data_IF_730284381075
#
_entry.id   IF_730284381075
#
_cell.length_a   1.000
_cell.length_b   1.000
_cell.length_c   1.000
_cell.angle_alpha   90.00
_cell.angle_beta   90.00
_cell.angle_gamma   90.00
#
_symmetry.space_group_name_H-M   'P 1'
#
loop_
_entity.id
_entity.type
_entity.pdbx_description
1 polymer ?
#
# COMPACT_ATOMS: atom_id res chain seq x y z
N UNK A 1 -14.72 -45.84 -17.90
CA UNK A 1 -16.47 -45.51 -17.96
C UNK A 1 -16.55 -46.01 -20.13
N UNK A 2 -15.62 -44.74 -20.36
CA UNK A 2 -15.68 -44.71 -21.69
C UNK A 2 -14.90 -45.94 -22.41
N UNK A 3 -13.87 -46.37 -21.36
CA UNK A 3 -12.97 -47.72 -22.38
C UNK A 3 -13.74 -48.66 -21.76
N UNK A 4 -15.20 -49.01 -21.06
CA UNK A 4 -15.43 -50.38 -20.78
C UNK A 4 -16.91 -50.06 -21.68
N UNK A 5 -17.35 -48.83 -22.12
CA UNK A 5 -18.37 -48.51 -23.54
C UNK A 5 -17.73 -48.93 -24.53
N UNK A 6 -16.00 -48.70 -25.25
CA UNK A 6 -15.68 -48.84 -26.12
C UNK A 6 -15.60 -50.09 -26.61
N UNK A 7 -14.94 -50.99 -25.09
CA UNK A 7 -14.53 -52.35 -25.25
C UNK A 7 -15.67 -52.97 -25.30
N UNK A 8 -16.87 -52.70 -24.94
CA UNK A 8 -17.95 -53.25 -25.18
C UNK A 8 -18.42 -53.35 -26.73
N UNK A 9 -18.33 -51.88 -27.16
CA UNK A 9 -18.86 -52.09 -28.30
C UNK A 9 -18.02 -52.75 -29.62
N UNK A 10 -16.49 -53.26 -29.16
CA UNK A 10 -15.87 -53.72 -30.05
C UNK A 10 -16.21 -55.04 -29.92
N UNK A 11 -16.71 -55.47 -28.78
CA UNK A 11 -16.91 -57.12 -28.42
C UNK A 11 -18.47 -57.36 -29.26
N UNK A 12 -19.31 -56.47 -29.44
CA UNK A 12 -20.59 -56.40 -29.71
C UNK A 12 -20.11 -56.35 -31.89
N UNK A 13 -19.42 -56.35 -32.11
CA UNK A 13 -18.82 -56.24 -33.69
C UNK A 13 -18.22 -57.50 -34.18
N UNK A 14 -17.26 -58.19 -32.97
CA UNK A 14 -16.74 -59.33 -32.95
C UNK A 14 -17.96 -60.23 -33.50
N UNK A 15 -18.79 -60.76 -32.32
CA UNK A 15 -19.70 -61.86 -32.29
C UNK A 15 -20.89 -61.69 -33.30
N UNK A 16 -21.23 -61.40 -34.72
CA UNK A 16 -21.72 -61.60 -35.95
C UNK A 16 -21.65 -61.91 -37.32
N UNK A 17 -21.51 -63.67 -37.41
CA UNK A 17 -21.91 -64.18 -38.78
C UNK A 17 -23.18 -64.36 -38.53
N UNK A 18 -24.51 -64.24 -38.37
CA UNK A 18 -25.90 -64.52 -38.51
C UNK A 18 -26.44 -63.36 -38.95
N UNK A 19 -27.91 -63.69 -39.88
CA UNK A 19 -28.85 -62.72 -40.67
C UNK A 19 -29.67 -61.86 -39.24
N UNK A 20 -30.17 -60.95 -38.83
CA UNK A 20 -31.79 -60.42 -38.68
C UNK A 20 -31.45 -60.01 -37.60
N UNK A 21 -30.36 -58.57 -37.14
CA UNK A 21 -30.81 -57.50 -36.66
C UNK A 21 -29.94 -56.35 -36.77
N UNK A 22 -30.34 -56.40 -37.50
CA UNK A 22 -29.33 -54.74 -37.88
C UNK A 22 -29.91 -53.53 -37.47
N UNK A 23 -31.21 -53.36 -37.21
CA UNK A 23 -32.30 -52.13 -36.52
C UNK A 23 -31.94 -52.21 -34.97
N UNK A 24 -31.86 -53.23 -34.23
CA UNK A 24 -31.83 -53.01 -33.08
C UNK A 24 -29.83 -52.81 -32.84
N UNK A 25 -29.07 -53.14 -33.44
CA UNK A 25 -27.36 -52.91 -32.83
C UNK A 25 -27.47 -51.21 -33.03
N UNK A 26 -27.92 -50.71 -33.98
CA UNK A 26 -27.96 -49.45 -34.28
C UNK A 26 -28.67 -48.53 -33.78
N UNK A 27 -29.66 -49.12 -32.94
CA UNK A 27 -30.32 -48.07 -32.02
C UNK A 27 -29.17 -48.09 -30.67
N UNK A 28 -29.34 -49.55 -30.25
CA UNK A 28 -28.52 -49.73 -29.04
C UNK A 28 -26.83 -48.63 -29.33
N UNK A 29 -26.18 -48.77 -30.10
CA UNK A 29 -24.92 -48.10 -30.58
C UNK A 29 -25.43 -46.15 -30.29
N UNK A 30 -26.76 -46.07 -31.53
CA UNK A 30 -26.52 -44.59 -31.19
C UNK A 30 -27.04 -44.24 -29.55
N UNK A 31 -27.88 -45.10 -28.66
CA UNK A 31 -28.40 -44.90 -27.41
C UNK A 31 -26.70 -44.80 -26.80
N UNK A 32 -25.80 -45.40 -26.58
CA UNK A 32 -24.21 -45.39 -25.78
C UNK A 32 -23.44 -44.59 -26.38
N UNK A 33 -23.64 -44.32 -27.90
CA UNK A 33 -22.50 -43.04 -28.38
C UNK A 33 -23.44 -41.43 -27.57
N UNK A 34 -25.02 -41.78 -27.53
CA UNK A 34 -25.61 -40.63 -26.89
C UNK A 34 -25.28 -40.82 -25.65
N UNK A 35 -25.26 -41.27 -24.63
CA UNK A 35 -25.02 -41.30 -23.24
C UNK A 35 -23.67 -41.03 -22.78
N UNK A 36 -22.89 -41.80 -23.36
CA UNK A 36 -20.75 -41.10 -23.40
C UNK A 36 -21.03 -38.96 -23.69
N UNK A 37 -21.51 -39.11 -24.94
CA UNK A 37 -21.55 -37.70 -25.20
C UNK A 37 -22.32 -37.08 -23.71
N UNK A 38 -23.22 -37.53 -23.28
CA UNK A 38 -23.87 -36.57 -22.05
C UNK A 38 -22.97 -36.86 -20.74
N UNK A 39 -22.82 -37.93 -20.70
CA UNK A 39 -21.71 -37.93 -19.42
C UNK A 39 -20.32 -37.06 -19.60
N UNK A 40 -19.60 -36.80 -20.66
CA UNK A 40 -18.56 -36.33 -20.98
C UNK A 40 -18.85 -34.75 -21.41
N UNK A 41 -20.44 -34.05 -21.55
CA UNK A 41 -20.46 -32.77 -21.21
C UNK A 41 -21.01 -32.64 -19.63
N UNK A 42 -21.45 -33.38 -18.95
CA UNK A 42 -21.86 -33.61 -17.54
C UNK A 42 -20.64 -33.58 -16.55
N UNK A 43 -19.31 -34.29 -17.19
CA UNK A 43 -17.87 -33.91 -16.63
C UNK A 43 -17.82 -32.62 -16.72
N UNK A 44 -17.57 -32.27 -18.42
CA UNK A 44 -16.98 -30.65 -18.42
C UNK A 44 -18.15 -29.65 -17.85
N UNK A 45 -19.18 -29.43 -17.91
CA UNK A 45 -20.12 -29.26 -16.61
C UNK A 45 -19.83 -28.81 -15.42
N UNK A 46 -19.32 -30.20 -14.78
CA UNK A 46 -18.86 -30.47 -13.39
C UNK A 46 -17.53 -29.56 -13.63
N UNK A 47 -16.77 -29.87 -13.87
CA UNK A 47 -15.36 -29.15 -14.21
C UNK A 47 -15.07 -27.64 -14.38
N UNK A 48 -16.38 -27.23 -15.26
CA UNK A 48 -16.80 -25.04 -15.24
C UNK A 48 -17.44 -25.44 -14.08
N UNK A 49 -18.35 -25.79 -13.27
CA UNK A 49 -19.05 -25.42 -12.16
C UNK A 49 -18.21 -25.29 -11.12
N UNK A 50 -17.18 -26.37 -10.90
CA UNK A 50 -15.75 -25.91 -9.88
C UNK A 50 -15.23 -24.92 -10.26
N UNK A 51 -14.41 -24.52 -11.40
CA UNK A 51 -13.66 -23.47 -11.83
C UNK A 51 -14.52 -22.33 -11.58
N UNK A 52 -15.92 -22.49 -11.59
CA UNK A 52 -16.89 -21.64 -11.29
C UNK A 52 -16.87 -20.99 -9.62
N UNK A 53 -16.87 -22.45 -8.99
CA UNK A 53 -17.51 -21.93 -7.39
C UNK A 53 -15.75 -21.78 -7.37
N UNK A 54 -14.80 -21.68 -7.76
CA UNK A 54 -13.32 -21.51 -7.17
C UNK A 54 -13.15 -19.57 -7.46
N UNK A 55 -13.25 -19.33 -8.72
CA UNK A 55 -13.61 -18.37 -9.42
C UNK A 55 -15.01 -17.23 -8.12
N UNK A 56 -15.69 -17.90 -7.91
CA UNK A 56 -16.99 -16.72 -6.64
C UNK A 56 -15.67 -16.75 -5.51
N UNK A 57 -15.16 -17.95 -4.84
CA UNK A 57 -14.98 -17.80 -3.75
C UNK A 57 -13.27 -16.80 -3.81
N UNK A 58 -12.59 -16.85 -4.84
CA UNK A 58 -11.30 -15.66 -5.24
C UNK A 58 -11.63 -14.41 -5.02
N UNK A 59 -12.94 -14.63 -5.70
CA UNK A 59 -14.05 -13.14 -5.73
C UNK A 59 -14.45 -12.71 -4.90
N UNK A 60 -14.93 -13.21 -3.60
CA UNK A 60 -15.38 -12.86 -2.38
C UNK A 60 -14.03 -12.64 -1.85
N UNK A 61 -12.83 -13.99 -1.32
CA UNK A 61 -11.66 -13.22 -1.27
C UNK A 61 -11.06 -11.88 -1.37
N UNK A 62 -11.15 -11.33 -2.73
CA UNK A 62 -10.67 -10.13 -3.26
C UNK A 62 -11.76 -9.16 -2.91
N UNK A 63 -13.21 -9.49 -2.77
CA UNK A 63 -14.19 -8.61 -3.06
C UNK A 63 -13.82 -8.02 -0.65
N UNK A 64 -13.98 -9.08 -0.30
CA UNK A 64 -13.18 -9.33 1.27
C UNK A 64 -11.98 -8.31 1.68
N UNK A 65 -11.20 -8.14 1.06
CA UNK A 65 -9.86 -7.59 1.06
C UNK A 65 -9.41 -6.45 0.19
N UNK A 66 -10.39 -6.43 -0.66
CA UNK A 66 -11.13 -4.92 -1.42
C UNK A 66 -11.93 -4.60 -0.08
N UNK A 67 -12.94 -4.97 0.77
CA UNK A 67 -13.68 -4.11 1.86
C UNK A 67 -12.43 -4.26 2.86
N UNK A 68 -11.44 -4.63 3.48
CA UNK A 68 -10.73 -4.29 4.20
C UNK A 68 -9.80 -3.11 3.52
N UNK A 69 -9.50 -3.13 2.35
CA UNK A 69 -8.60 -2.02 2.15
C UNK A 69 -9.75 -0.60 1.74
N UNK A 70 -10.83 -0.73 1.45
CA UNK A 70 -12.10 0.50 1.22
C UNK A 70 -12.76 0.61 2.13
N UNK A 71 -13.00 -0.11 3.43
CA UNK A 71 -12.97 0.21 4.62
C UNK A 71 -11.90 1.78 5.49
N UNK A 72 -10.86 1.38 5.07
CA UNK A 72 -9.48 2.03 4.78
C UNK A 72 -9.41 3.25 3.92
N UNK A 73 -10.33 2.79 2.57
CA UNK A 73 -10.12 4.14 1.65
C UNK A 73 -11.35 5.09 1.71
N UNK A 74 -12.45 4.40 2.04
CA UNK A 74 -14.09 5.20 1.77
C UNK A 74 -14.60 5.69 3.38
N UNK A 75 -13.79 6.10 4.01
CA UNK A 75 -14.42 6.87 5.23
C UNK A 75 -14.98 8.19 4.58
N UNK A 76 -15.84 8.50 4.06
CA UNK A 76 -16.22 9.75 3.53
C UNK A 76 -18.03 9.58 4.25
N UNK A 77 -18.18 10.35 5.50
CA UNK A 77 -19.31 10.39 6.33
C UNK A 77 -19.40 10.16 7.65
N UNK A 78 -19.10 10.97 8.66
CA UNK A 78 -19.59 10.75 9.46
C UNK A 78 -17.94 10.11 10.74
N UNK A 79 -17.64 10.58 12.26
CA UNK A 79 -16.17 10.55 12.36
C UNK A 79 -15.95 9.01 13.00
N UNK A 80 -14.88 9.12 13.18
CA UNK A 80 -13.97 7.78 13.65
C UNK A 80 -13.60 7.11 13.34
N UNK A 81 -13.10 6.80 11.27
CA UNK A 81 -12.15 5.61 11.08
C UNK A 81 -11.14 6.14 11.27
N UNK A 82 -10.22 4.78 11.76
CA UNK A 82 -8.77 4.97 11.71
C UNK A 82 -8.32 5.13 10.67
N UNK A 83 -7.54 6.31 10.82
CA UNK A 83 -6.53 6.47 9.24
C UNK A 83 -5.35 4.73 9.14
N UNK A 84 -5.68 4.63 7.74
CA UNK A 84 -4.59 3.23 7.51
C UNK A 84 -3.44 3.60 7.53
N UNK A 85 -3.20 4.89 7.38
CA UNK A 85 -1.66 5.48 7.65
C UNK A 85 -1.27 5.16 9.14
N UNK A 86 -1.70 5.09 9.91
CA UNK A 86 -1.74 5.43 11.47
C UNK A 86 -0.81 4.07 11.97
N UNK A 87 -1.04 2.81 11.15
CA UNK A 87 -0.16 1.43 11.07
C UNK A 87 1.04 1.93 10.69
N UNK A 88 1.75 2.45 9.70
CA UNK A 88 2.90 3.37 9.07
C UNK A 88 3.35 4.04 10.43
N UNK A 89 2.37 4.72 11.31
CA UNK A 89 2.77 5.88 11.84
C UNK A 89 3.51 4.97 13.34
N UNK A 90 2.95 4.07 13.46
CA UNK A 90 2.87 2.88 14.60
C UNK A 90 3.76 1.63 14.71
N UNK A 91 4.04 1.42 12.93
CA UNK A 91 4.96 0.27 12.91
C UNK A 91 6.26 0.51 13.32
N UNK A 92 6.82 -0.55 14.23
CA UNK A 92 8.31 -0.44 14.68
C UNK A 92 9.13 -0.07 13.42
N UNK A 93 9.80 0.76 13.53
CA UNK A 93 11.21 1.09 12.67
C UNK A 93 12.03 -0.19 12.57
N UNK A 94 11.99 -1.02 12.87
CA UNK A 94 12.96 -2.04 12.94
C UNK A 94 12.24 -3.07 11.72
N UNK A 95 11.22 -3.11 11.53
CA UNK A 95 10.20 -3.58 10.40
C UNK A 95 10.33 -3.24 9.09
N UNK A 96 11.19 -1.90 9.02
CA UNK A 96 10.92 -1.27 7.50
C UNK A 96 12.09 -1.61 7.12
N UNK A 97 12.54 -1.48 5.46
CA UNK A 97 13.50 -2.27 4.88
C UNK A 97 13.97 -0.75 3.73
N UNK A 98 15.63 -1.36 3.82
CA UNK A 98 16.11 0.12 2.84
C UNK A 98 16.55 1.56 3.45
N UNK A 99 15.48 1.63 4.31
CA UNK A 99 15.27 3.17 5.01
C UNK A 99 16.73 3.41 5.97
N UNK A 100 17.28 2.73 6.67
CA UNK A 100 18.62 3.31 7.26
C UNK A 100 19.35 4.27 7.29
N UNK A 101 20.03 3.92 6.08
CA UNK A 101 20.76 4.52 5.12
C UNK A 101 20.27 6.21 4.67
N UNK A 102 19.24 6.19 3.84
CA UNK A 102 18.60 7.48 3.42
C UNK A 102 18.05 8.16 4.59
N UNK A 103 17.24 7.78 5.67
CA UNK A 103 17.15 8.50 6.65
C UNK A 103 18.31 9.01 7.38
N UNK A 104 19.33 8.66 7.65
CA UNK A 104 20.48 9.57 8.01
C UNK A 104 21.39 9.97 7.37
N UNK A 105 20.94 9.71 5.71
CA UNK A 105 21.57 11.07 4.89
C UNK A 105 21.01 12.04 4.69
N UNK A 106 19.83 11.96 5.09
CA UNK A 106 18.58 12.84 5.41
C UNK A 106 18.81 13.84 6.95
N UNK A 107 19.07 12.70 7.84
CA UNK A 107 19.21 13.82 9.31
C UNK A 107 21.03 14.31 8.95
N UNK A 108 21.64 13.90 8.22
CA UNK A 108 23.08 14.52 8.09
C UNK A 108 22.32 15.87 7.79
N UNK A 109 22.21 15.89 6.55
CA UNK A 109 21.64 17.07 5.51
C UNK A 109 20.92 18.42 6.19
N UNK A 110 19.44 17.76 7.11
CA UNK A 110 19.10 18.39 8.12
C UNK A 110 19.66 19.12 9.16
N UNK A 111 20.76 18.31 9.60
CA UNK A 111 21.49 18.86 11.03
C UNK A 111 23.03 19.07 10.79
N UNK A 112 23.42 18.97 9.85
CA UNK A 112 25.10 19.17 9.47
C UNK A 112 25.77 20.21 8.82
N UNK A 113 25.13 21.05 8.83
CA UNK A 113 25.86 21.59 7.70
C UNK A 113 26.85 22.95 8.63
N UNK A 114 28.20 23.15 8.63
CA UNK A 114 28.88 24.25 9.49
C UNK A 114 28.74 25.02 10.34
N UNK A 115 29.23 24.78 11.63
CA UNK A 115 29.41 25.40 12.71
C UNK A 115 28.51 27.14 12.98
N UNK A 116 28.56 27.56 11.98
CA UNK A 116 28.19 29.24 11.59
C UNK A 116 26.61 29.69 11.40
N UNK A 117 26.36 28.98 10.42
CA UNK A 117 24.51 28.88 10.03
C UNK A 117 23.75 28.25 10.24
N UNK A 118 24.21 27.68 11.81
CA UNK A 118 23.20 26.22 11.76
C UNK A 118 21.46 26.44 12.99
N UNK A 119 21.61 28.21 12.81
CA UNK A 119 20.47 28.36 14.31
C UNK A 119 19.33 28.51 13.05
N UNK A 120 19.51 29.00 12.22
CA UNK A 120 18.50 29.29 11.56
C UNK A 120 16.85 28.31 11.13
N UNK A 121 15.88 28.14 10.93
CA UNK A 121 14.85 27.28 10.69
C UNK A 121 15.48 26.80 9.36
N UNK A 122 15.23 25.50 9.42
CA UNK A 122 15.27 24.99 7.81
C UNK A 122 14.35 23.84 7.86
N UNK A 123 14.04 23.72 6.53
CA UNK A 123 13.09 22.59 5.87
C UNK A 123 13.35 21.99 5.16
N UNK A 124 12.29 20.35 5.26
CA UNK A 124 13.05 19.42 4.18
C UNK A 124 11.27 19.09 3.48
N UNK A 125 11.56 19.29 2.72
CA UNK A 125 9.93 18.47 1.46
C UNK A 125 10.59 17.02 0.90
N UNK A 126 9.81 16.18 1.59
CA UNK A 126 9.99 14.77 0.93
C UNK A 126 8.30 14.70 -0.02
N UNK A 127 8.75 14.35 -1.15
CA UNK A 127 8.06 14.51 -2.40
C UNK A 127 8.09 13.01 -3.58
N UNK A 128 6.98 12.82 -3.71
CA UNK A 128 6.61 11.64 -4.82
C UNK A 128 5.93 10.86 -4.95
N UNK A 129 5.50 10.15 -5.16
CA UNK A 129 3.91 9.05 -6.38
C UNK A 129 3.41 8.95 -5.06
N UNK A 130 2.28 8.23 -4.68
CA UNK A 130 1.58 7.57 -3.32
C UNK A 130 2.22 6.18 -3.41
N UNK A 131 2.00 5.61 -2.17
CA UNK A 131 2.70 4.53 -1.81
C UNK A 131 4.00 4.11 -1.66
N UNK A 132 5.09 4.75 -1.68
CA UNK A 132 6.40 5.24 -1.78
C UNK A 132 7.31 5.31 -0.37
N UNK A 133 6.08 5.61 0.66
CA UNK A 133 6.65 5.09 2.12
C UNK A 133 7.18 6.70 2.46
N UNK A 134 6.53 8.24 2.02
CA UNK A 134 7.06 9.07 2.19
C UNK A 134 7.31 9.40 3.88
N UNK A 135 5.68 9.22 4.44
CA UNK A 135 4.88 9.40 6.07
C UNK A 135 6.18 8.70 6.73
N UNK A 136 6.07 7.35 6.56
CA UNK A 136 7.07 6.37 6.79
C UNK A 136 8.97 6.78 7.33
N UNK A 137 9.37 7.48 5.98
CA UNK A 137 10.60 8.10 6.02
C UNK A 137 10.88 8.97 6.62
N UNK A 138 9.35 10.51 7.04
CA UNK A 138 9.62 11.43 7.36
C UNK A 138 9.36 10.88 9.08
N UNK A 139 8.51 9.87 9.06
CA UNK A 139 8.30 9.49 10.69
C UNK A 139 9.78 8.57 11.51
N UNK A 140 10.20 7.99 10.82
CA UNK A 140 11.72 7.53 10.73
C UNK A 140 13.25 8.83 11.73
N UNK A 141 12.81 10.07 10.31
CA UNK A 141 13.72 10.74 10.67
C UNK A 141 13.64 11.47 11.82
N UNK A 142 12.04 11.90 11.98
CA UNK A 142 11.49 12.54 13.12
C UNK A 142 12.19 11.52 14.64
N UNK A 143 11.40 10.20 14.41
CA UNK A 143 11.85 9.17 15.60
C UNK A 143 13.44 9.58 16.27
N UNK A 144 14.59 9.29 15.24
CA UNK A 144 15.28 9.30 15.47
C UNK A 144 16.08 10.82 16.17
N UNK A 145 15.37 12.08 15.32
CA UNK A 145 16.26 13.27 15.85
C UNK A 145 15.68 13.95 17.42
N UNK A 146 14.23 13.87 17.36
CA UNK A 146 13.30 14.13 18.41
C UNK A 146 13.47 14.93 19.92
N UNK A 147 14.59 13.52 19.94
CA UNK A 147 15.01 13.87 21.47
C UNK A 147 15.68 15.24 21.52
N UNK A 148 16.36 15.72 20.63
CA UNK A 148 17.30 16.87 20.42
C UNK A 148 16.52 18.41 20.51
N UNK A 149 14.91 18.24 20.22
CA UNK A 149 14.52 19.64 20.18
C UNK A 149 12.88 19.51 21.52
N UNK A 150 12.97 21.01 22.01
CA UNK A 150 12.01 21.43 23.18
C UNK A 150 10.91 20.85 22.64
N UNK A 151 10.14 21.11 21.50
CA UNK A 151 9.22 20.93 21.23
C UNK A 151 8.50 20.45 19.69
N UNK A 152 7.83 19.06 19.73
CA UNK A 152 8.05 18.29 18.89
C UNK A 152 6.57 18.13 17.96
N UNK A 153 5.85 17.80 16.83
CA UNK A 153 4.45 17.72 16.52
C UNK A 153 5.00 16.71 15.10
N UNK A 154 4.01 15.67 15.30
CA UNK A 154 3.58 15.06 13.62
C UNK A 154 2.17 15.23 13.44
N UNK A 155 1.58 15.71 12.57
CA UNK A 155 0.61 16.46 12.00
C UNK A 155 0.14 16.35 10.51
N UNK A 156 -0.67 15.44 10.35
CA UNK A 156 -1.33 15.19 8.92
C UNK A 156 -2.16 16.33 8.07
N UNK A 157 -1.99 16.89 7.17
CA UNK A 157 -3.08 17.56 6.48
C UNK A 157 -4.21 16.33 5.65
N UNK A 158 -5.46 16.59 5.92
CA UNK A 158 -6.38 16.16 4.96
C UNK A 158 -6.37 17.05 3.41
N UNK A 159 -6.77 16.21 2.52
CA UNK A 159 -7.16 16.90 1.00
C UNK A 159 -8.32 18.13 1.24
N UNK A 160 -9.05 17.72 1.81
CA UNK A 160 -9.88 19.32 2.52
C UNK A 160 -9.32 19.85 4.13
N UNK A 161 -8.44 20.63 4.04
CA UNK A 161 -7.96 21.05 5.05
C UNK A 161 -8.77 21.66 5.69
N UNK A 162 -8.51 21.73 6.94
CA UNK A 162 -9.80 22.36 8.02
C UNK A 162 -8.37 23.06 8.88
N UNK A 163 -8.27 24.48 9.00
CA UNK A 163 -6.94 25.31 9.10
C UNK A 163 -7.32 25.35 11.09
N UNK A 164 -8.62 25.19 11.48
CA UNK A 164 -9.06 25.39 13.19
C UNK A 164 -8.41 24.05 13.85
N UNK A 165 -8.90 22.83 12.96
CA UNK A 165 -8.27 21.36 13.30
C UNK A 165 -7.22 21.22 12.66
N UNK A 166 -6.28 21.81 12.03
CA UNK A 166 -4.93 21.58 11.87
C UNK A 166 -3.75 22.23 12.97
N UNK A 167 -4.03 23.67 13.28
CA UNK A 167 -3.74 24.48 14.04
C UNK A 167 -3.94 23.53 15.80
N UNK A 168 -5.01 22.93 16.08
CA UNK A 168 -5.29 22.51 17.36
C UNK A 168 -4.79 21.27 17.54
N UNK A 169 -4.40 20.38 16.45
CA UNK A 169 -3.20 19.48 16.91
C UNK A 169 -2.59 19.47 16.51
N UNK A 170 -1.37 20.62 16.31
CA UNK A 170 -0.20 21.23 15.90
C UNK A 170 0.12 21.51 18.13
N UNK A 171 -0.63 22.46 18.21
CA UNK A 171 -0.89 22.81 19.82
C UNK A 171 -0.95 21.65 20.52
N UNK A 172 -2.05 21.05 20.55
CA UNK A 172 -1.91 19.87 21.03
C UNK A 172 -0.73 18.48 21.03
N UNK A 173 0.14 18.46 20.12
CA UNK A 173 0.84 17.49 19.62
C UNK A 173 2.21 18.44 20.70
N UNK A 174 2.66 19.85 20.61
CA UNK A 174 3.59 20.52 21.41
C UNK A 174 3.40 20.49 22.31
N UNK A 175 2.37 20.53 23.02
CA UNK A 175 2.05 20.23 24.48
C UNK A 175 0.58 20.09 24.94
N UNK A 176 0.63 18.96 25.49
CA UNK A 176 -0.69 17.72 25.72
C UNK A 176 -1.14 18.47 26.94
N UNK A 177 -0.53 18.80 27.89
CA UNK A 177 -0.74 19.77 29.01
C UNK A 177 -0.70 20.44 29.11
N UNK A 178 -0.70 21.84 28.22
CA UNK A 178 -1.09 23.09 28.46
C UNK A 178 -2.41 23.08 27.40
N UNK A 179 -2.30 22.39 26.31
CA UNK A 179 -3.71 22.08 25.33
C UNK A 179 -4.52 20.72 25.35
N UNK A 180 -4.81 20.30 26.67
CA UNK A 180 -5.19 19.17 26.64
C UNK A 180 -6.89 19.31 26.69
N UNK A 181 -7.88 20.63 26.96
CA UNK A 181 -8.43 21.33 26.06
C UNK A 181 -9.27 22.14 24.90
N UNK A 182 -7.93 22.38 24.23
CA UNK A 182 -7.96 22.80 23.11
C UNK A 182 -8.95 22.66 21.58
N UNK A 183 -9.33 21.30 21.84
CA UNK A 183 -10.64 20.51 21.07
C UNK A 183 -12.05 21.55 21.08
N UNK A 184 -12.59 22.06 22.76
CA UNK A 184 -13.47 22.68 23.42
C UNK A 184 -13.11 23.75 22.97
N UNK A 185 -12.27 24.47 22.93
CA UNK A 185 -12.21 26.04 22.73
C UNK A 185 -13.10 26.15 21.49
N UNK A 186 -13.62 27.41 21.75
CA UNK A 186 -14.21 28.11 20.46
C UNK A 186 -12.99 29.07 20.20
N UNK A 187 -12.00 28.51 19.05
CA UNK A 187 -10.98 30.36 19.15
C UNK A 187 -11.00 29.37 17.07
N UNK A 188 -11.06 30.39 16.45
CA UNK A 188 -10.62 30.72 15.59
C UNK A 188 -9.46 30.40 14.59
N UNK A 189 -9.44 30.56 13.51
CA UNK A 189 -7.85 29.83 12.83
C UNK A 189 -6.54 30.69 13.13
N UNK A 190 -7.25 32.21 13.24
CA UNK A 190 -6.35 33.55 13.50
C UNK A 190 -5.91 33.37 14.66
N UNK A 191 -6.69 33.07 15.76
CA UNK A 191 -6.47 32.94 17.20
C UNK A 191 -5.47 31.65 17.82
N UNK A 192 -5.62 30.77 16.94
CA UNK A 192 -4.74 29.60 17.15
C UNK A 192 -3.11 29.66 16.68
N UNK A 193 -3.38 30.53 15.00
CA UNK A 193 -1.78 31.22 14.90
C UNK A 193 -1.14 31.48 15.30
N UNK A 194 -2.00 32.94 16.18
CA UNK A 194 -0.76 33.79 17.15
C UNK A 194 -0.53 32.77 18.22
N UNK A 195 -1.07 32.32 18.89
CA UNK A 195 -0.59 31.41 19.96
C UNK A 195 0.42 30.84 19.58
N UNK A 196 -0.15 29.69 18.35
CA UNK A 196 1.10 28.75 17.98
C UNK A 196 2.43 29.57 17.63
N UNK A 197 2.77 30.39 16.63
CA UNK A 197 3.94 31.34 16.69
C UNK A 197 4.57 32.10 17.79
N UNK A 198 3.76 32.61 19.27
CA UNK A 198 3.86 32.92 20.56
C UNK A 198 4.14 31.69 20.92
N UNK A 199 4.07 30.39 21.23
CA UNK A 199 4.30 29.07 21.52
C UNK A 199 5.73 29.08 21.15
N UNK A 200 6.10 29.23 19.67
CA UNK A 200 7.19 28.70 19.27
C UNK A 200 8.36 29.69 19.36
N UNK A 201 8.21 30.49 19.68
CA UNK A 201 9.15 31.72 19.46
C UNK A 201 10.15 31.83 20.24
N UNK A 202 10.16 30.64 21.17
CA UNK A 202 11.55 30.73 22.59
C UNK A 202 11.84 29.12 22.11
N UNK A 203 11.40 28.33 21.58
CA UNK A 203 12.03 26.95 21.74
C UNK A 203 12.49 26.64 20.25
N UNK A 204 13.03 25.34 20.84
CA UNK A 204 13.63 24.45 19.52
C UNK A 204 12.96 23.78 18.85
N UNK A 205 12.30 24.19 18.08
CA UNK A 205 10.95 23.06 17.50
C UNK A 205 11.28 21.98 15.98
N UNK A 206 10.58 20.95 16.12
CA UNK A 206 10.71 19.43 15.33
C UNK A 206 9.48 19.53 14.65
N UNK A 207 8.70 20.08 13.67
CA UNK A 207 7.30 19.91 13.22
C UNK A 207 7.54 19.18 12.08
N UNK A 208 6.62 17.84 11.77
CA UNK A 208 6.62 17.35 10.70
C UNK A 208 4.61 17.49 9.87
N UNK A 209 4.41 18.01 8.96
CA UNK A 209 3.41 18.16 8.41
C UNK A 209 3.32 17.57 7.26
N UNK A 210 2.60 16.27 7.39
CA UNK A 210 2.45 15.12 6.40
C UNK A 210 1.24 15.48 5.41
N UNK A 211 1.42 14.84 4.02
CA UNK A 211 0.27 14.50 3.11
C UNK A 211 -0.11 16.07 2.95
N UNK A 212 0.76 17.00 2.28
CA UNK A 212 0.11 18.47 1.72
C UNK A 212 -0.54 18.09 0.47
N UNK A 213 -1.89 18.79 0.25
CA UNK A 213 -2.12 18.51 -1.15
C UNK A 213 -2.43 20.13 -1.56
N UNK A 214 -2.38 20.94 -0.79
CA UNK A 214 -2.68 22.40 -1.23
C UNK A 214 -2.12 23.38 -1.12
N UNK A 215 -1.16 24.39 -1.88
CA UNK A 215 -0.35 25.13 -1.87
C UNK A 215 -0.62 25.79 -0.77
N UNK A 216 -2.32 26.77 -1.37
CA UNK A 216 -2.65 28.49 -0.06
C UNK A 216 -2.91 27.54 1.48
N UNK A 217 -3.62 26.20 1.71
CA UNK A 217 -3.30 25.92 2.77
C UNK A 217 -1.75 25.57 3.30
N UNK A 218 -0.86 25.55 2.95
CA UNK A 218 0.40 25.35 3.56
C UNK A 218 1.28 26.92 3.44
N UNK A 219 0.55 27.43 2.83
CA UNK A 219 1.07 29.18 2.95
C UNK A 219 0.89 29.57 4.25
N UNK A 220 -1.04 29.00 4.78
CA UNK A 220 -0.95 29.72 5.84
C UNK A 220 -1.06 29.04 7.26
N UNK A 221 -0.27 27.54 6.81
CA UNK A 221 0.07 27.03 8.04
C UNK A 221 1.98 27.53 7.84
N UNK A 222 2.71 27.80 7.07
CA UNK A 222 3.80 28.64 6.70
C UNK A 222 3.93 29.88 7.88
N UNK A 223 2.93 30.44 7.91
CA UNK A 223 2.66 31.55 8.59
C UNK A 223 3.19 31.52 10.12
N UNK A 224 2.66 30.11 10.72
CA UNK A 224 3.09 29.49 12.08
C UNK A 224 4.26 29.38 12.49
N UNK A 225 5.22 29.51 11.54
CA UNK A 225 6.71 29.04 11.83
C UNK A 225 7.84 30.38 11.90
N UNK A 226 7.62 30.81 12.23
CA UNK A 226 9.02 31.75 12.48
C UNK A 226 10.55 31.26 13.03
N UNK A 227 11.32 32.14 12.60
CA UNK A 227 12.71 31.92 12.76
C UNK A 227 13.33 32.20 13.60
N UNK A 228 13.44 31.33 15.00
CA UNK A 228 14.18 32.02 16.42
C UNK A 228 15.31 31.93 16.53
N UNK A 229 16.28 31.38 15.16
CA UNK A 229 17.70 31.47 15.55
C UNK A 229 17.88 30.29 16.39
N UNK A 230 17.15 29.32 16.80
CA UNK A 230 17.49 27.94 17.60
C UNK A 230 17.62 26.97 17.36
N UNK A 231 17.67 26.21 15.67
CA UNK A 231 18.10 25.40 14.94
C UNK A 231 16.46 24.56 14.92
N UNK A 232 15.46 25.60 14.77
CA UNK A 232 14.63 24.59 14.50
C UNK A 232 14.16 23.69 13.01
N UNK A 233 13.42 23.10 12.79
CA UNK A 233 13.25 22.47 11.53
C UNK A 233 11.79 21.89 11.22
N UNK A 234 11.70 21.99 9.94
CA UNK A 234 10.38 21.38 9.58
C UNK A 234 10.30 20.63 8.55
N UNK A 235 9.64 19.62 8.44
CA UNK A 235 9.70 18.66 7.58
C UNK A 235 8.46 18.97 7.12
N UNK A 236 8.07 18.45 5.70
CA UNK A 236 6.67 18.17 4.93
C UNK A 236 6.46 16.98 3.95
N UNK A 237 5.82 16.31 3.73
CA UNK A 237 5.45 15.14 2.67
C UNK A 237 4.25 15.99 1.92
N UNK A 238 4.57 15.33 0.55
CA UNK A 238 3.68 15.64 -0.49
C UNK A 238 3.80 14.77 -1.68
N UNK A 239 2.99 14.84 -2.40
CA UNK A 239 2.57 13.76 -4.12
C UNK A 239 3.48 14.63 -4.80
N UNK A 240 3.26 16.15 -4.65
CA UNK A 240 3.23 16.97 -5.80
C UNK A 240 4.66 18.22 -5.72
N UNK A 241 5.38 18.07 -6.82
CA UNK A 241 6.16 18.28 -7.45
C UNK A 241 6.51 20.15 -6.86
N UNK A 242 5.31 20.94 -7.80
CA UNK A 242 5.24 22.33 -7.20
C UNK A 242 5.35 22.21 -5.75
N UNK A 243 4.03 22.44 -5.05
CA UNK A 243 4.16 21.87 -3.50
C UNK A 243 5.14 22.04 -2.98
N UNK A 244 6.30 21.12 -3.16
CA UNK A 244 7.27 20.59 -2.61
C UNK A 244 8.82 21.85 -2.39
N UNK A 245 8.22 22.59 -3.86
CA UNK A 245 9.15 24.01 -3.80
C UNK A 245 8.47 25.23 -2.50
N UNK A 246 6.89 25.46 -2.76
CA UNK A 246 6.57 26.45 -1.98
C UNK A 246 6.68 25.95 -0.33
N UNK A 247 7.20 24.61 -0.25
CA UNK A 247 7.06 24.12 1.11
C UNK A 247 8.86 24.40 1.73
N UNK A 248 9.86 25.40 0.88
CA UNK A 248 11.03 25.97 0.75
C UNK A 248 10.76 27.61 1.63
N UNK A 249 11.07 28.03 2.68
CA UNK A 249 11.42 28.83 3.17
C UNK A 249 12.89 29.63 2.64
N UNK A 250 14.02 28.77 2.46
CA UNK A 250 14.97 29.62 1.72
C UNK A 250 15.54 28.68 0.59
N UNK A 251 17.18 29.24 0.03
CA UNK A 251 17.45 28.55 -0.90
C UNK A 251 18.24 27.62 -0.54
N UNK A 252 18.57 27.40 0.81
CA UNK A 252 19.24 25.78 1.05
C UNK A 252 18.23 25.24 1.64
N UNK A 253 16.87 25.05 1.72
CA UNK A 253 15.63 23.75 2.09
C UNK A 253 16.32 22.64 0.83
N UNK A 254 15.91 21.39 1.48
CA UNK A 254 15.96 20.14 1.16
C UNK A 254 15.03 20.11 0.54
N UNK A 255 15.24 19.41 -0.82
CA UNK A 255 13.63 18.98 -1.36
C UNK A 255 14.41 17.71 -1.72
N UNK A 256 13.72 16.29 -1.18
CA UNK A 256 14.19 15.13 -1.29
C UNK A 256 12.99 14.30 -2.13
N UNK A 257 13.30 13.65 -3.26
CA UNK A 257 12.62 12.93 -4.40
C UNK A 257 13.08 11.86 -4.29
N UNK A 258 11.51 10.80 -3.28
CA UNK A 258 12.15 9.49 -2.63
C UNK A 258 11.81 8.91 -4.16
N UNK A 259 12.86 7.76 -4.07
CA UNK A 259 12.82 6.78 -5.07
C UNK A 259 12.01 5.39 -4.49
N UNK A 260 12.20 4.77 -5.71
CA UNK A 260 11.55 3.86 -5.12
C UNK A 260 12.71 2.56 -4.88
N UNK A 261 11.45 1.44 -3.99
CA UNK A 261 12.88 0.33 -3.66
C UNK A 261 13.95 -0.48 -4.70
N UNK A 262 15.22 -0.50 -4.29
CA UNK A 262 15.93 -1.70 -4.81
C UNK A 262 15.19 -2.62 -5.28
N UNK A 263 16.32 -3.52 -6.46
CA UNK A 263 15.09 -5.35 -6.47
C UNK A 263 15.96 -5.69 -5.07
N UNK A 264 16.70 -5.28 -4.55
CA UNK A 264 17.00 -6.45 -3.52
C UNK A 264 16.34 -6.23 -2.06
N UNK A 265 16.30 -4.56 -2.14
CA UNK A 265 15.28 -4.30 -1.13
C UNK A 265 13.93 -4.66 -1.20
N UNK A 266 13.50 -4.35 -2.21
CA UNK A 266 11.80 -4.99 -3.08
C UNK A 266 11.74 -6.53 -2.67
N UNK A 267 13.12 -7.79 -2.77
CA UNK A 267 12.43 -8.66 -2.46
C UNK A 267 12.75 -9.15 -1.38
N UNK A 268 13.66 -8.18 -0.40
CA UNK A 268 13.66 -8.67 1.30
C UNK A 268 12.15 -8.71 1.82
N UNK A 269 11.32 -6.75 1.56
CA UNK A 269 10.85 -6.64 1.76
C UNK A 269 9.14 -7.40 1.54
N UNK A 270 9.09 -7.98 0.34
CA UNK A 270 8.54 -8.83 -0.28
C UNK A 270 8.29 -10.44 0.47
N UNK A 271 9.79 -11.04 0.49
CA UNK A 271 9.83 -12.30 1.50
C UNK A 271 9.42 -12.25 2.88
N UNK A 272 10.02 -11.45 3.55
CA UNK A 272 9.19 -10.91 5.13
C UNK A 272 8.09 -11.18 5.08
N UNK A 273 7.29 -10.10 4.24
CA UNK A 273 5.84 -10.00 4.27
C UNK A 273 4.71 -11.54 4.08
N UNK A 274 5.60 -12.50 3.15
CA UNK A 274 5.23 -13.72 2.58
C UNK A 274 5.43 -14.72 3.60
N UNK A 275 6.75 -14.98 4.07
CA UNK A 275 6.99 -15.89 5.03
C UNK A 275 7.78 -15.05 6.31
N UNK A 276 6.99 -14.93 7.29
CA UNK A 276 7.48 -14.16 8.60
C UNK A 276 8.86 -14.87 9.67
N UNK A 277 8.81 -16.15 9.60
CA UNK A 277 9.71 -17.12 10.35
C UNK A 277 11.00 -16.87 9.21
N UNK A 278 11.12 -16.06 7.98
CA UNK A 278 12.54 -15.57 7.84
C UNK A 278 13.04 -17.19 7.00
N UNK A 279 12.04 -18.09 6.63
CA UNK A 279 12.13 -18.62 5.26
C UNK A 279 12.54 -18.29 4.14
N UNK A 280 13.57 -18.80 3.49
CA UNK A 280 13.93 -18.08 2.28
C UNK A 280 12.66 -18.69 1.17
N UNK A 281 12.51 -17.77 0.16
CA UNK A 281 11.34 -17.70 -1.15
C UNK A 281 11.94 -19.38 -1.46
N UNK A 282 10.96 -20.21 -2.03
CA UNK A 282 11.51 -21.45 -2.59
C UNK A 282 11.56 -21.17 -3.87
N UNK A 283 12.60 -22.18 -4.43
CA UNK A 283 13.28 -21.95 -5.91
C UNK A 283 12.02 -21.98 -6.63
N UNK A 284 11.11 -22.77 -6.57
CA UNK A 284 10.02 -23.02 -7.58
C UNK A 284 9.27 -21.60 -7.50
N UNK A 285 9.28 -20.65 -6.56
CA UNK A 285 8.23 -19.22 -7.00
C UNK A 285 9.68 -18.32 -6.93
N UNK A 286 10.88 -18.20 -6.73
CA UNK A 286 11.82 -17.28 -7.84
C UNK A 286 11.41 -16.78 -8.91
N UNK A 287 10.99 -17.53 -9.88
CA UNK A 287 10.75 -16.84 -11.09
C UNK A 287 10.10 -16.01 -10.91
N UNK A 288 8.66 -16.66 -10.70
CA UNK A 288 7.68 -15.98 -10.24
C UNK A 288 7.44 -14.62 -9.74
N UNK A 289 7.95 -14.14 -8.65
CA UNK A 289 8.24 -13.49 -7.65
C UNK A 289 9.27 -12.52 -8.29
N UNK A 290 10.15 -12.96 -9.39
CA UNK A 290 11.08 -11.60 -9.46
C UNK A 290 9.76 -10.71 -10.90
N UNK A 291 8.83 -11.78 -11.42
CA UNK A 291 8.61 -11.36 -12.75
C UNK A 291 7.00 -9.95 -11.81
N UNK A 292 6.96 -10.87 -10.52
CA UNK A 292 5.82 -9.87 -9.86
C UNK A 292 6.40 -8.39 -9.45
N UNK A 293 7.85 -8.75 -8.64
CA UNK A 293 8.40 -7.51 -8.24
C UNK A 293 8.62 -6.62 -9.36
N UNK A 294 8.95 -7.06 -10.77
CA UNK A 294 9.26 -6.26 -11.98
C UNK A 294 7.97 -5.53 -12.24
N UNK A 295 6.35 -6.23 -12.15
CA UNK A 295 5.43 -5.28 -12.31
C UNK A 295 5.42 -4.37 -11.21
N UNK A 296 5.41 -4.40 -9.70
CA UNK A 296 5.80 -3.39 -8.52
C UNK A 296 6.49 -2.78 -8.85
N UNK A 297 7.30 -2.75 -9.58
CA UNK A 297 7.99 -1.27 -9.88
C UNK A 297 9.02 -0.66 -8.45
N UNK A 298 9.37 -1.39 -7.77
CA UNK A 298 9.73 -0.78 -6.61
C UNK A 298 9.00 -0.39 -5.55
N UNK A 299 7.87 -0.36 -5.65
CA UNK A 299 6.53 0.51 -5.20
C UNK A 299 6.11 -0.14 -3.97
N UNK A 300 6.53 0.07 -2.53
CA UNK A 300 6.60 -0.19 -0.91
C UNK A 300 4.81 -1.20 -1.06
N UNK A 301 4.10 -0.28 -0.97
CA UNK A 301 2.72 -0.34 -1.18
C UNK A 301 2.13 -1.55 -1.97
N UNK A 302 2.54 -1.68 -3.27
CA UNK A 302 2.36 -2.41 -4.31
C UNK A 302 3.09 -3.77 -3.91
N UNK A 303 4.00 -3.60 -3.46
CA UNK A 303 4.43 -5.21 -3.33
C UNK A 303 3.83 -5.73 -1.59
N UNK A 304 3.94 -5.20 -1.04
CA UNK A 304 3.24 -5.35 0.51
C UNK A 304 1.48 -5.95 0.38
N UNK A 305 0.55 -4.92 -0.60
CA UNK A 305 -0.07 -5.70 -0.84
C UNK A 305 -0.55 -7.08 -1.77
N UNK A 306 0.22 -7.33 -2.94
CA UNK A 306 0.24 -8.27 -3.74
C UNK A 306 0.73 -9.47 -2.62
N UNK A 307 2.00 -8.78 -1.80
CA UNK A 307 2.72 -9.85 -1.02
C UNK A 307 2.02 -10.44 0.30
N UNK A 308 0.75 -9.48 0.78
CA UNK A 308 -0.47 -9.70 1.64
C UNK A 308 -1.43 -10.89 0.83
N UNK A 309 -1.50 -10.66 -0.60
CA UNK A 309 -2.40 -11.58 -1.04
C UNK A 309 -2.14 -13.27 -1.28
N UNK A 310 -0.60 -12.87 -1.50
CA UNK A 310 0.08 -14.39 -1.39
C UNK A 310 0.49 -15.48 -0.24
N UNK A 311 0.38 -14.03 0.84
CA UNK A 311 0.68 -14.76 2.34
C UNK A 311 -0.56 -15.64 2.76
N UNK A 312 -0.12 -16.55 3.15
CA UNK A 312 -1.25 -18.07 3.86
C UNK A 312 -2.11 -17.50 5.09
N UNK A 313 -3.68 -17.46 4.50
CA UNK A 313 -4.80 -16.81 5.58
C UNK A 313 -5.15 -17.76 6.61
N UNK A 314 -4.43 -18.97 6.33
CA UNK A 314 -4.85 -20.25 6.98
C UNK A 314 -4.05 -21.12 8.46
N UNK A 315 -5.07 -21.50 9.23
CA UNK A 315 -4.28 -22.55 10.46
C UNK A 315 -3.22 -23.20 10.08
N UNK A 316 -2.78 -24.05 9.04
CA UNK A 316 -1.66 -24.66 8.25
C UNK A 316 -0.76 -24.00 7.51
N UNK A 317 -0.73 -22.52 7.86
CA UNK A 317 0.64 -21.86 7.23
C UNK A 317 1.40 -22.09 6.07
N UNK A 318 0.75 -22.97 5.18
CA UNK A 318 1.41 -23.53 3.80
C UNK A 318 1.28 -22.26 3.11
N UNK A 319 2.51 -22.60 2.18
CA UNK A 319 2.87 -21.31 1.21
C UNK A 319 1.91 -21.69 -0.21
N UNK A 320 1.09 -20.46 -0.34
CA UNK A 320 0.26 -21.07 -1.82
C UNK A 320 0.67 -21.24 -3.23
N UNK A 321 0.49 -22.50 -3.35
CA UNK A 321 1.42 -23.19 -4.83
C UNK A 321 1.06 -22.45 -6.00
N UNK A 322 2.24 -23.05 -6.86
CA UNK A 322 2.59 -21.72 -8.20
C UNK A 322 1.58 -21.36 -8.79
N UNK A 323 0.59 -22.44 -9.04
CA UNK A 323 -0.32 -21.78 -10.31
C UNK A 323 -1.18 -20.80 -9.47
N UNK A 324 -1.58 -20.46 -7.99
CA UNK A 324 -2.08 -19.12 -8.04
C UNK A 324 -1.43 -17.80 -7.91
N UNK A 325 -0.22 -17.98 -8.11
CA UNK A 325 1.33 -17.01 -8.01
C UNK A 325 0.88 -16.77 -9.42
N UNK A 326 1.10 -17.70 -10.43
CA UNK A 326 0.72 -17.71 -11.78
C UNK A 326 -0.66 -16.63 -12.26
N UNK A 327 -1.34 -16.62 -11.40
CA UNK A 327 -2.73 -16.09 -11.74
C UNK A 327 -2.68 -15.14 -11.08
N UNK A 328 -2.30 -14.97 -10.16
CA UNK A 328 -2.07 -13.09 -9.65
C UNK A 328 -1.22 -12.70 -10.60
N UNK A 329 -0.22 -12.76 -10.91
CA UNK A 329 1.05 -12.38 -11.79
C UNK A 329 -0.11 -12.09 -13.07
N UNK A 330 -0.99 -12.98 -13.89
CA UNK A 330 -1.66 -12.62 -14.43
C UNK A 330 -2.98 -11.86 -14.64
N UNK A 331 -3.10 -11.57 -13.66
CA UNK A 331 -4.14 -10.35 -12.97
C UNK A 331 -3.57 -8.93 -12.85
N UNK A 332 -2.21 -8.80 -12.59
CA UNK A 332 -1.87 -7.77 -12.35
C UNK A 332 -1.77 -6.52 -13.55
N UNK A 333 -2.42 -5.66 -13.61
CA UNK A 333 -2.29 -4.63 -14.99
C UNK A 333 -3.13 -4.80 -15.94
N UNK A 334 -4.56 -6.10 -15.68
CA UNK A 334 -5.99 -5.85 -16.54
C UNK A 334 -7.14 -5.27 -15.86
N UNK A 335 -6.99 -3.98 -14.38
CA UNK A 335 -7.55 -3.54 -14.04
C UNK A 335 -7.64 -1.72 -14.70
N UNK A 336 -6.84 -1.46 -15.64
CA UNK A 336 -6.87 -0.10 -16.12
C UNK A 336 -7.17 -0.21 -17.62
N UNK A 337 -7.32 -1.62 -18.09
CA UNK A 337 -7.93 -0.92 -19.92
C UNK A 337 -9.10 -0.26 -20.17
N UNK A 338 -10.32 -0.07 -19.15
CA UNK A 338 -11.22 0.51 -20.14
C UNK A 338 -11.48 1.93 -19.14
N UNK A 339 -10.22 2.52 -18.93
CA UNK A 339 -10.42 4.66 -18.85
C UNK A 339 -8.72 5.27 -19.30
N UNK A 340 -8.83 6.01 -20.19
CA UNK A 340 -8.67 7.14 -20.83
C UNK A 340 -7.38 7.21 -20.27
N UNK A 341 -6.11 7.24 -21.43
CA UNK A 341 -4.97 8.00 -21.95
C UNK A 341 -4.34 8.57 -20.70
N UNK A 342 -3.00 7.80 -20.50
CA UNK A 342 -2.20 8.02 -19.61
C UNK A 342 -0.89 9.31 -20.12
N UNK A 343 -1.11 10.92 -19.94
CA UNK A 343 -0.83 11.79 -20.69
C UNK A 343 -0.81 12.67 -19.31
N UNK A 344 -0.93 12.93 -18.57
CA UNK A 344 -1.34 13.83 -17.44
C UNK A 344 -1.03 13.54 -16.19
N UNK A 345 -0.14 13.03 -15.40
CA UNK A 345 -0.32 12.60 -14.14
C UNK A 345 1.30 12.75 -13.66
#
# INVERSE_FOLDING_TARGET
MEDAVDAFIVRVEEDSHDRGSTNMKNRVKKFLKKTTKLFTKGKALHQISDAIKEARRLAKELGDLRQRYMIDAQAKGTGDAIDPRLKAVYKDVTELVGIDRIRDELIKKLCDCDERSDDHLRTMSIVGFGGLGKTTLAKAVYDKIKVQFDSVAFVSVSRNPDMTKIFKRILYELDKNMYATINEAARDHKQLLDELRKFLQDKRYLIVIDDIWDEEAWEFIKCAFSDSCLGSRVMTTTRIGSISRACCFSGDDIIYQIKPLTDDDSKILFCKRIFPQGSKCPVELESVSKTILKKCGGVPLAIITIASILASNGEDQQVKPKYQWDIILGSIGRGLAEGGSAKDM
#
